data_IF_621152579511
#
_entry.id   IF_621152579511
#
_cell.length_a   1.000
_cell.length_b   1.000
_cell.length_c   1.000
_cell.angle_alpha   90.00
_cell.angle_beta   90.00
_cell.angle_gamma   90.00
#
_symmetry.space_group_name_H-M   'P 1'
#
loop_
_entity.id
_entity.type
_entity.pdbx_description
1 polymer ?
#
# COMPACT_ATOMS: atom_id res chain seq x y z
N UNK A 1 11.07 -1.98 -14.52
CA UNK A 1 11.55 -0.68 -14.18
C UNK A 1 12.95 -0.66 -14.01
N UNK A 2 13.19 -0.67 -12.98
CA UNK A 2 14.93 -0.76 -12.67
C UNK A 2 15.72 -1.14 -14.01
N UNK A 3 15.33 -1.92 -15.12
CA UNK A 3 16.15 -2.27 -16.45
C UNK A 3 15.73 -0.91 -17.07
N UNK A 4 14.75 -0.49 -17.49
CA UNK A 4 13.99 0.63 -18.11
C UNK A 4 14.98 1.89 -17.63
N UNK A 5 15.61 1.94 -16.37
CA UNK A 5 16.28 2.79 -16.22
C UNK A 5 17.59 2.99 -16.37
N UNK A 6 18.44 1.44 -15.63
CA UNK A 6 19.29 1.38 -16.07
C UNK A 6 20.10 1.64 -17.87
N UNK A 7 18.86 1.61 -18.74
CA UNK A 7 19.51 1.20 -20.39
C UNK A 7 18.75 3.14 -20.82
N UNK A 8 18.17 3.69 -19.72
CA UNK A 8 17.55 5.31 -20.51
C UNK A 8 19.10 6.24 -20.37
N UNK A 9 19.20 6.97 -21.47
CA UNK A 9 20.09 8.04 -21.29
C UNK A 9 19.34 9.44 -21.51
N UNK A 10 19.67 10.02 -19.83
CA UNK A 10 19.03 11.10 -19.06
C UNK A 10 19.22 12.31 -20.83
N UNK A 11 20.29 12.10 -21.31
CA UNK A 11 20.89 13.38 -22.76
C UNK A 11 19.95 13.27 -23.36
N UNK A 12 18.74 12.71 -23.66
CA UNK A 12 18.33 12.81 -24.75
C UNK A 12 16.94 13.56 -24.57
N UNK A 13 16.17 12.84 -23.82
CA UNK A 13 14.49 13.21 -23.61
C UNK A 13 14.64 13.63 -21.98
N UNK A 14 13.21 13.90 -20.98
CA UNK A 14 13.07 13.52 -19.81
C UNK A 14 12.03 12.76 -20.05
N UNK A 15 12.93 11.95 -18.70
CA UNK A 15 12.25 10.95 -18.85
C UNK A 15 10.55 10.68 -18.04
N UNK A 16 9.13 10.36 -18.58
CA UNK A 16 7.81 10.11 -17.50
C UNK A 16 8.27 8.47 -17.29
N UNK A 17 8.07 8.13 -16.10
CA UNK A 17 7.96 6.75 -15.95
C UNK A 17 6.58 6.66 -14.94
N UNK A 18 5.93 5.67 -15.37
CA UNK A 18 4.60 5.26 -14.58
C UNK A 18 5.14 3.68 -14.00
N UNK A 19 5.31 3.80 -12.56
CA UNK A 19 5.17 2.04 -11.91
C UNK A 19 4.37 1.77 -11.28
N UNK A 20 3.76 0.96 -11.81
CA UNK A 20 2.41 0.29 -11.02
C UNK A 20 2.44 -1.08 -10.12
N UNK A 21 2.29 -1.43 -9.29
CA UNK A 21 2.17 -2.76 -8.30
C UNK A 21 0.83 -3.24 -7.82
N UNK A 22 0.61 -4.25 -8.38
CA UNK A 22 -0.93 -4.61 -8.08
C UNK A 22 -1.19 -4.84 -6.92
N UNK A 23 0.19 -5.26 -6.40
CA UNK A 23 0.17 -5.46 -4.71
C UNK A 23 0.44 -4.53 -3.65
N UNK A 24 -0.26 -4.32 -2.55
CA UNK A 24 -0.78 -5.25 -1.75
C UNK A 24 -2.11 -5.55 -1.53
N UNK A 25 -3.09 -5.14 -2.83
CA UNK A 25 -4.66 -5.76 -3.23
C UNK A 25 -4.61 -7.49 -3.44
N UNK A 26 -5.69 -8.13 -2.54
CA UNK A 26 -6.30 -9.14 -2.55
C UNK A 26 -5.55 -9.78 -3.72
N UNK A 27 -5.25 -11.26 -4.02
CA UNK A 27 -4.97 -12.11 -3.00
C UNK A 27 -3.76 -11.78 -2.38
N UNK A 28 -3.75 -11.25 -1.08
CA UNK A 28 -2.62 -11.62 0.10
C UNK A 28 -1.74 -12.46 0.08
N UNK A 29 -0.86 -12.74 -0.84
CA UNK A 29 0.24 -14.29 -0.99
C UNK A 29 1.66 -13.57 -1.48
N UNK A 30 2.10 -12.57 -0.34
CA UNK A 30 3.56 -12.59 -0.07
C UNK A 30 4.54 -13.23 -0.03
N UNK A 31 5.49 -13.13 -0.83
CA UNK A 31 6.95 -13.97 -0.71
C UNK A 31 7.16 -15.16 0.78
N UNK A 32 7.44 -15.87 1.03
CA UNK A 32 7.31 -16.20 2.55
C UNK A 32 8.56 -15.63 3.40
N UNK A 33 9.59 -15.07 2.64
CA UNK A 33 10.52 -14.30 3.14
C UNK A 33 9.98 -12.79 4.43
N UNK A 34 9.16 -12.31 3.45
CA UNK A 34 8.31 -11.09 3.62
C UNK A 34 7.49 -11.73 4.98
N UNK A 35 6.70 -12.80 4.72
CA UNK A 35 5.62 -12.92 5.56
C UNK A 35 6.64 -13.13 6.75
N UNK A 36 7.82 -14.35 7.02
CA UNK A 36 8.58 -14.63 7.91
C UNK A 36 8.79 -13.23 9.19
N UNK A 37 9.38 -12.29 8.36
CA UNK A 37 9.48 -10.91 9.30
C UNK A 37 8.09 -10.39 9.99
N UNK A 38 7.10 -10.89 10.04
CA UNK A 38 6.02 -10.60 10.62
C UNK A 38 5.08 -11.87 11.79
N UNK A 39 6.14 -12.76 11.88
CA UNK A 39 6.07 -14.00 12.76
C UNK A 39 5.75 -13.80 14.00
N UNK A 40 6.71 -13.29 14.78
CA UNK A 40 6.20 -12.66 16.06
C UNK A 40 5.42 -10.81 16.22
N UNK A 41 5.31 -10.63 15.05
CA UNK A 41 4.72 -8.72 14.81
C UNK A 41 3.36 -9.23 15.69
N UNK A 42 3.11 -8.07 16.43
CA UNK A 42 1.82 -7.60 17.14
C UNK A 42 1.09 -7.42 15.89
N UNK A 43 -0.04 -8.01 15.54
CA UNK A 43 -0.92 -7.40 14.47
C UNK A 43 -2.32 -7.24 15.41
N UNK A 44 -2.32 -5.75 15.17
CA UNK A 44 -3.97 -5.03 15.94
C UNK A 44 -4.82 -6.02 15.02
N UNK A 45 -5.81 -6.34 16.58
CA UNK A 45 -7.17 -6.08 16.07
C UNK A 45 -7.49 -5.05 14.48
N UNK A 46 -9.27 -5.65 14.00
CA UNK A 46 -9.76 -4.83 13.52
C UNK A 46 -10.46 -3.58 14.20
N UNK A 47 -10.45 -2.38 13.83
CA UNK A 47 -11.58 -1.35 14.89
C UNK A 47 -12.54 -1.73 14.36
N UNK A 48 -13.82 -1.72 15.52
CA UNK A 48 -15.35 -2.10 15.77
C UNK A 48 -16.11 -0.91 15.97
N UNK A 49 -17.05 -0.59 14.97
CA UNK A 49 -17.88 0.99 15.67
C UNK A 49 -19.23 0.37 16.51
N UNK A 50 -19.86 1.24 16.74
CA UNK A 50 -20.65 0.38 17.85
C UNK A 50 -21.56 0.43 16.67
N UNK A 51 -21.91 0.66 15.75
CA UNK A 51 -23.15 0.94 14.39
C UNK A 51 -22.84 -0.33 13.86
N UNK A 52 -21.92 -1.17 13.72
CA UNK A 52 -21.69 -2.49 13.17
C UNK A 52 -22.33 -3.15 13.42
N UNK A 53 -22.93 -3.30 14.59
CA UNK A 53 -24.16 -4.37 15.22
C UNK A 53 -24.62 -5.65 13.75
N UNK A 54 -25.25 -4.71 12.94
CA UNK A 54 -25.68 -5.75 11.75
C UNK A 54 -24.72 -6.69 10.71
N UNK A 55 -23.47 -6.27 11.36
CA UNK A 55 -22.49 -7.55 10.62
C UNK A 55 -21.91 -8.19 11.55
N UNK A 56 -22.12 -8.09 12.99
CA UNK A 56 -21.35 -8.83 13.52
C UNK A 56 -21.56 -9.93 13.70
N UNK A 57 -22.66 -10.88 12.70
CA UNK A 57 -22.97 -12.17 12.83
C UNK A 57 -21.80 -12.82 12.03
N UNK A 58 -20.91 -13.69 12.89
CA UNK A 58 -19.96 -15.13 12.07
C UNK A 58 -19.56 -15.37 11.24
N UNK A 59 -19.45 -15.29 10.01
CA UNK A 59 -19.41 -15.98 9.02
C UNK A 59 -18.41 -16.99 8.94
N UNK A 60 -18.76 -17.90 7.90
CA UNK A 60 -17.29 -18.94 7.69
C UNK A 60 -16.92 -18.54 6.11
N UNK A 61 -15.85 -17.67 6.11
CA UNK A 61 -14.95 -17.53 5.36
C UNK A 61 -14.74 -18.96 3.97
N UNK A 62 -14.62 -20.25 4.31
CA UNK A 62 -14.92 -21.11 2.94
C UNK A 62 -16.01 -20.93 2.45
N UNK A 63 -17.10 -20.61 2.85
CA UNK A 63 -18.66 -20.33 2.72
C UNK A 63 -19.35 -19.21 2.49
N UNK A 64 -18.25 -18.10 2.03
CA UNK A 64 -18.74 -16.77 1.79
C UNK A 64 -17.97 -16.66 0.51
N UNK A 65 -18.25 -15.52 -0.38
CA UNK A 65 -17.46 -15.24 -1.91
C UNK A 65 -16.32 -14.93 -1.30
N UNK A 66 -14.89 -14.46 -1.94
CA UNK A 66 -13.81 -14.32 -1.67
C UNK A 66 -13.89 -12.67 -2.18
N UNK A 67 -14.71 -11.99 -2.90
CA UNK A 67 -14.95 -10.78 -3.06
C UNK A 67 -15.83 -10.21 -2.27
N UNK A 68 -16.58 -10.61 -1.23
CA UNK A 68 -17.67 -10.32 -0.43
C UNK A 68 -17.07 -8.86 0.20
N UNK A 69 -17.63 -7.74 0.34
CA UNK A 69 -17.23 -6.87 0.59
C UNK A 69 -17.60 -6.35 2.56
N UNK A 70 -18.08 -7.61 2.94
CA UNK A 70 -18.06 -6.87 4.00
C UNK A 70 -18.18 -8.93 4.99
N UNK A 71 -17.77 -9.03 6.15
CA UNK A 71 -18.66 -10.44 7.03
C UNK A 71 -17.30 -10.01 7.97
N UNK A 72 -17.96 -10.65 9.56
CA UNK A 72 -17.36 -11.16 10.49
C UNK A 72 -16.42 -12.54 10.44
N UNK A 73 -15.57 -12.79 9.78
CA UNK A 73 -14.59 -13.63 10.05
C UNK A 73 -13.81 -14.24 11.33
N UNK A 74 -13.85 -13.42 12.54
CA UNK A 74 -13.28 -13.15 13.51
C UNK A 74 -12.01 -12.69 13.66
N UNK A 75 -11.32 -12.40 14.97
CA UNK A 75 -10.06 -11.38 15.26
C UNK A 75 -8.55 -12.11 14.08
N UNK A 76 -8.81 -13.47 14.37
CA UNK A 76 -7.23 -14.05 14.25
C UNK A 76 -7.43 -13.84 12.80
N UNK A 77 -8.99 -14.55 12.17
CA UNK A 77 -8.60 -14.45 10.61
C UNK A 77 -8.54 -12.92 10.00
N UNK A 78 -8.93 -11.89 11.02
CA UNK A 78 -8.55 -10.62 10.02
C UNK A 78 -7.18 -9.93 10.34
N UNK A 79 -6.13 -10.54 11.73
CA UNK A 79 -5.26 -10.61 12.38
C UNK A 79 -4.14 -11.05 10.72
N UNK A 80 -4.33 -12.56 10.57
CA UNK A 80 -3.62 -13.12 9.86
C UNK A 80 -3.15 -12.28 8.64
N UNK A 81 -4.68 -12.01 7.98
CA UNK A 81 -4.98 -10.63 6.92
C UNK A 81 -3.95 -9.86 7.04
N UNK A 82 -4.20 -9.16 7.77
CA UNK A 82 -3.12 -8.01 7.99
C UNK A 82 -2.02 -8.42 8.03
N UNK A 83 -1.60 -9.60 8.92
CA UNK A 83 -0.38 -9.67 8.59
C UNK A 83 0.40 -10.14 6.93
N UNK A 84 -0.32 -10.88 6.22
CA UNK A 84 -0.25 -11.50 4.77
C UNK A 84 -0.25 -9.53 4.21
N UNK A 85 -0.95 -8.43 4.66
CA UNK A 85 -0.76 -7.37 3.49
C UNK A 85 0.25 -6.58 4.44
N UNK A 86 0.77 -6.63 5.24
CA UNK A 86 2.00 -5.83 5.81
C UNK A 86 3.17 -6.53 5.11
N UNK A 87 3.35 -7.77 5.26
CA UNK A 87 4.55 -8.27 4.22
C UNK A 87 4.39 -8.05 2.93
N UNK A 88 3.43 -8.07 2.14
CA UNK A 88 3.24 -7.58 0.67
C UNK A 88 3.50 -5.79 0.46
N UNK A 89 3.29 -5.08 1.81
CA UNK A 89 3.63 -3.80 1.77
C UNK A 89 5.46 -3.74 1.75
N UNK A 90 6.04 -5.04 2.73
CA UNK A 90 7.47 -5.05 2.63
C UNK A 90 7.99 -5.13 1.65
N UNK A 91 7.59 -5.92 0.45
CA UNK A 91 7.89 -6.30 -0.38
C UNK A 91 8.14 -4.94 -1.85
N UNK A 92 6.70 -4.64 -2.06
CA UNK A 92 6.96 -3.58 -2.29
C UNK A 92 7.64 -2.74 -1.91
N UNK A 93 7.62 -1.92 -0.97
CA UNK A 93 8.63 -1.70 -0.54
C UNK A 93 9.98 -1.69 -0.81
N UNK A 94 10.76 -2.59 -0.73
CA UNK A 94 12.26 -3.26 -1.26
C UNK A 94 11.85 -3.34 -2.75
N UNK A 95 10.89 -3.09 -3.78
CA UNK A 95 11.24 -2.84 -4.87
C UNK A 95 10.90 -1.42 -5.30
N UNK A 96 10.49 -0.67 -4.79
CA UNK A 96 10.84 0.54 -4.78
C UNK A 96 11.84 1.08 -4.35
N UNK A 97 12.73 0.72 -3.18
CA UNK A 97 14.27 0.76 -3.11
C UNK A 97 15.09 0.31 -3.81
N UNK A 98 14.88 -0.33 -4.72
CA UNK A 98 15.84 -0.93 -5.96
C UNK A 98 15.36 0.17 -7.15
N UNK A 99 14.42 0.75 -7.57
CA UNK A 99 13.81 1.81 -8.48
C UNK A 99 15.04 3.02 -7.91
N UNK A 100 14.89 3.48 -6.85
CA UNK A 100 15.69 4.65 -5.64
C UNK A 100 17.42 4.52 -6.44
N UNK A 101 17.79 3.46 -6.00
CA UNK A 101 18.96 3.01 -5.64
C UNK A 101 19.33 2.56 -7.63
N UNK A 102 18.66 2.26 -8.44
CA UNK A 102 18.96 2.27 -9.74
C UNK A 102 18.92 4.01 -10.40
N UNK A 103 18.46 4.76 -9.91
CA UNK A 103 17.96 6.31 -9.83
C UNK A 103 19.50 6.92 -9.46
N UNK A 104 19.54 6.42 -8.53
CA UNK A 104 20.75 7.40 -7.52
C UNK A 104 22.45 6.58 -8.52
N UNK A 105 22.40 5.37 -8.67
CA UNK A 105 23.60 4.94 -10.16
C UNK A 105 23.45 5.66 -11.28
N UNK A 106 22.74 6.30 -11.60
CA UNK A 106 22.80 7.12 -12.75
C UNK A 106 22.66 8.57 -12.76
N UNK A 107 22.83 8.97 -11.73
CA UNK A 107 22.98 10.07 -11.08
C UNK A 107 21.42 11.04 -11.23
N UNK A 108 20.17 10.29 -11.81
CA UNK A 108 18.93 10.52 -11.89
C UNK A 108 18.22 10.90 -10.88
N UNK A 109 18.71 10.75 -9.32
CA UNK A 109 17.55 10.65 -8.30
C UNK A 109 17.34 12.15 -7.64
N UNK A 110 18.05 12.96 -7.66
CA UNK A 110 18.47 14.41 -7.75
C UNK A 110 17.34 15.42 -8.20
N UNK A 111 17.81 15.12 -9.52
CA UNK A 111 16.85 16.00 -10.80
C UNK A 111 15.56 15.38 -10.77
N UNK A 112 14.74 14.41 -9.96
CA UNK A 112 13.98 13.65 -10.31
C UNK A 112 13.06 14.15 -9.30
N UNK A 113 11.45 14.13 -10.08
CA UNK A 113 9.97 14.24 -9.29
C UNK A 113 9.20 12.84 -9.27
N UNK A 114 9.64 12.43 -7.80
CA UNK A 114 9.02 11.07 -7.24
C UNK A 114 7.94 10.94 -6.72
N UNK A 115 7.07 10.82 -7.21
CA UNK A 115 5.07 10.98 -6.30
C UNK A 115 5.18 8.95 -6.29
N UNK A 116 4.75 9.30 -4.63
CA UNK A 116 4.57 7.55 -4.63
C UNK A 116 3.16 7.97 -3.86
N UNK A 117 2.34 7.19 -4.27
CA UNK A 117 0.59 7.32 -4.21
C UNK A 117 -0.13 5.82 -4.21
N UNK A 118 -1.00 5.10 -3.39
CA UNK A 118 -1.59 4.43 -3.67
C UNK A 118 -3.25 5.14 -4.50
N UNK A 119 -4.14 4.42 -4.81
CA UNK A 119 -5.36 4.78 -5.29
C UNK A 119 -6.66 4.56 -4.84
N UNK A 120 -6.46 3.52 -3.57
CA UNK A 120 -7.40 3.24 -2.34
C UNK A 120 -6.27 2.37 -1.45
N UNK A 121 -6.57 2.29 -0.09
CA UNK A 121 -6.71 1.11 0.81
C UNK A 121 -7.53 0.45 0.42
N UNK A 122 -7.69 -0.14 2.26
CA UNK A 122 -8.33 -1.38 2.26
C UNK A 122 -9.10 -1.51 3.78
N UNK A 123 -9.83 -2.01 3.75
CA UNK A 123 -10.37 -1.95 5.11
C UNK A 123 -10.21 -3.37 6.15
N UNK A 124 -9.67 -4.26 5.92
CA UNK A 124 -9.20 -5.21 6.12
C UNK A 124 -9.63 -5.41 7.83
N UNK A 125 -10.59 -6.00 7.28
CA UNK A 125 -11.85 -5.89 8.47
C UNK A 125 -12.33 -5.34 9.37
N UNK A 126 -12.08 -4.14 9.42
CA UNK A 126 -12.30 -2.68 9.93
C UNK A 126 -13.74 -2.33 9.97
N UNK A 127 -14.83 -2.67 10.93
CA UNK A 127 -15.90 -2.40 10.81
C UNK A 127 -16.94 -4.17 10.28
N UNK A 128 -16.27 -4.87 10.09
CA UNK A 128 -16.42 -6.09 9.51
C UNK A 128 -16.38 -5.87 8.27
N UNK A 129 -15.60 -5.06 7.81
CA UNK A 129 -15.86 -4.61 6.54
C UNK A 129 -14.16 -5.24 5.40
N UNK A 130 -14.45 -5.44 4.25
CA UNK A 130 -12.92 -5.65 3.62
C UNK A 130 -12.90 -4.84 2.48
N UNK A 131 -11.81 -4.60 1.61
CA UNK A 131 -11.31 -3.95 0.40
C UNK A 131 -11.93 -2.61 0.30
N UNK A 132 -11.87 -1.59 -0.37
CA UNK A 132 -12.25 -0.50 -1.06
C UNK A 132 -13.85 0.25 -1.26
N UNK A 133 -14.86 -0.56 -0.63
CA UNK A 133 -16.11 0.00 -1.56
C UNK A 133 -17.01 0.76 -0.56
N UNK A 134 -15.79 1.17 0.70
CA UNK A 134 -16.62 2.07 1.81
C UNK A 134 -15.87 3.03 1.84
N UNK A 135 -16.21 4.30 2.12
CA UNK A 135 -15.56 6.05 2.42
C UNK A 135 -15.05 5.95 3.88
N UNK A 136 -14.77 4.65 4.47
CA UNK A 136 -13.77 5.00 5.91
C UNK A 136 -12.22 5.06 5.26
N UNK A 137 -11.61 5.22 6.40
CA UNK A 137 -10.47 5.57 6.91
C UNK A 137 -9.43 4.52 5.84
N UNK A 138 -9.37 3.15 6.26
CA UNK A 138 -9.09 2.01 6.23
C UNK A 138 -8.96 2.27 4.19
N UNK A 139 -10.15 2.21 3.61
CA UNK A 139 -10.20 3.02 2.20
C UNK A 139 -9.54 3.66 1.97
N UNK A 140 -9.61 4.59 2.38
CA UNK A 140 -9.84 6.21 1.70
C UNK A 140 -8.48 6.97 1.86
N UNK A 141 -8.13 6.99 2.97
CA UNK A 141 -6.54 6.77 3.81
C UNK A 141 -5.70 6.52 2.74
N UNK A 142 -5.29 7.15 1.35
CA UNK A 142 -3.80 6.30 1.43
C UNK A 142 -2.51 7.43 1.19
N UNK A 143 -1.39 6.68 1.16
CA UNK A 143 -0.31 7.49 1.15
C UNK A 143 -0.28 8.49 0.42
N UNK A 144 0.89 9.48 0.16
CA UNK A 144 0.82 10.69 -0.46
C UNK A 144 1.80 11.45 -0.31
N UNK A 145 3.71 10.71 -1.41
CA UNK A 145 4.13 11.11 -0.85
C UNK A 145 5.18 11.52 -2.01
N UNK A 146 5.78 13.23 -1.92
CA UNK A 146 6.21 13.53 -3.19
C UNK A 146 8.06 13.91 -2.59
N UNK A 147 9.02 13.49 -3.49
CA UNK A 147 10.53 13.63 -3.56
C UNK A 147 10.35 14.79 -4.47
N UNK A 148 10.69 16.31 -4.52
CA UNK A 148 10.80 17.17 -5.09
C UNK A 148 12.34 17.05 -5.94
N UNK A 149 13.11 17.69 -7.37
CA UNK A 149 14.11 17.61 -7.58
C UNK A 149 14.84 18.98 -6.37
N UNK A 150 15.86 18.48 -6.13
CA UNK A 150 16.98 19.52 -5.00
C UNK A 150 17.28 20.43 -5.54
N UNK A 151 16.82 21.22 -6.98
CA UNK A 151 17.07 22.37 -7.67
C UNK A 151 15.83 23.04 -7.18
N UNK A 152 14.94 22.85 -6.28
CA UNK A 152 13.34 22.92 -5.94
C UNK A 152 13.42 23.79 -4.45
N UNK A 153 14.85 22.99 -4.02
CA UNK A 153 14.63 23.75 -2.41
C UNK A 153 13.65 23.53 -1.62
N UNK A 154 12.91 22.71 -1.27
CA UNK A 154 11.67 22.14 -0.78
C UNK A 154 12.20 21.91 0.45
N UNK A 155 11.92 22.47 1.98
CA UNK A 155 12.08 22.38 2.84
C UNK A 155 11.13 20.38 3.32
N UNK A 156 11.92 19.42 3.39
CA UNK A 156 11.23 18.43 3.77
C UNK A 156 10.01 18.84 4.85
N UNK A 157 9.16 17.99 4.89
CA UNK A 157 8.18 18.46 6.00
C UNK A 157 6.40 17.56 5.79
N UNK A 158 5.75 17.38 6.60
CA UNK A 158 4.57 17.05 6.60
C UNK A 158 3.10 18.26 6.87
N UNK A 159 2.36 17.90 5.61
CA UNK A 159 1.24 18.56 5.84
C UNK A 159 -0.20 17.85 5.89
N UNK A 160 -1.05 18.62 6.61
CA UNK A 160 -2.45 18.07 6.79
C UNK A 160 -3.55 18.92 5.72
N UNK A 161 -2.89 19.26 4.74
CA UNK A 161 -4.12 20.04 4.00
C UNK A 161 -4.56 18.78 3.10
N UNK A 162 -5.99 18.82 2.93
CA UNK A 162 -6.56 17.89 2.14
C UNK A 162 -5.94 17.33 0.69
N UNK A 163 -5.76 16.35 0.24
CA UNK A 163 -5.01 16.44 -1.21
C UNK A 163 -6.05 15.49 -2.18
N UNK A 164 -6.74 15.03 -2.87
CA UNK A 164 -7.69 14.27 -3.43
C UNK A 164 -7.07 13.82 -5.08
N UNK A 165 -7.15 12.41 -5.47
CA UNK A 165 -7.26 12.21 -6.25
C UNK A 165 -8.23 12.02 -7.44
N UNK A 166 -7.64 13.19 -8.15
CA UNK A 166 -8.74 13.09 -9.61
C UNK A 166 -8.16 12.49 -10.60
#
# INVERSE_FOLDING_TARGET
SSDLISNYDPTNKPLFLKVSFARPHSPYDPPQRYLDMYEDALIPDPAIGDWCGKYAKKLNPEKTAQDAPYGNFGNEYARNSRRHYYANITFIDEQIGRIIQTLKEKDMYNDALIVFVSDHGDMMGDHYHWRKTYPYEGSTHVPYIVKWPSANHVTPGKTDAPVELR
#
